data_IF_291994419514
#
_entry.id   IF_291994419514
#
_cell.length_a   1.000
_cell.length_b   1.000
_cell.length_c   1.000
_cell.angle_alpha   90.00
_cell.angle_beta   90.00
_cell.angle_gamma   90.00
#
_symmetry.space_group_name_H-M   'P 1'
#
loop_
_entity.id
_entity.type
_entity.pdbx_description
1 polymer ?
#
# COMPACT_ATOMS: atom_id res chain seq x y z
N UNK A 1 -19.31 6.61 5.70
CA UNK A 1 -19.60 5.12 5.05
C UNK A 1 -20.32 4.29 6.41
N UNK A 2 -19.77 4.36 7.65
CA UNK A 2 -20.22 3.64 8.79
C UNK A 2 -21.73 4.08 8.99
N UNK A 3 -21.63 5.34 9.11
CA UNK A 3 -23.26 6.15 9.28
C UNK A 3 -23.97 5.74 8.48
N UNK A 4 -23.72 5.95 7.33
CA UNK A 4 -24.63 5.86 6.06
C UNK A 4 -25.17 4.15 6.16
N UNK A 5 -24.21 3.12 6.34
CA UNK A 5 -24.69 1.61 6.18
C UNK A 5 -25.28 1.18 7.40
N UNK A 6 -25.48 2.30 9.03
CA UNK A 6 -26.12 1.72 9.69
C UNK A 6 -27.61 2.73 9.46
N UNK A 7 -27.47 3.71 8.48
CA UNK A 7 -28.79 4.00 8.63
C UNK A 7 -29.59 3.76 7.26
N UNK A 8 -29.07 2.65 6.32
CA UNK A 8 -29.25 1.90 5.07
C UNK A 8 -29.38 3.21 3.99
N UNK A 9 -28.81 3.67 4.43
CA UNK A 9 -28.54 5.15 3.33
C UNK A 9 -27.68 5.06 1.91
N UNK A 10 -28.43 5.42 0.68
CA UNK A 10 -27.52 5.35 -0.66
C UNK A 10 -26.45 6.13 -0.38
N UNK A 11 -25.27 5.47 -0.20
CA UNK A 11 -23.80 6.98 -0.86
C UNK A 11 -23.36 6.69 -2.22
N UNK A 12 -22.82 7.63 -2.42
CA UNK A 12 -21.39 7.09 -3.52
C UNK A 12 -20.20 8.03 -2.48
N UNK A 13 -18.81 7.78 -2.65
CA UNK A 13 -18.00 7.90 -2.38
C UNK A 13 -16.43 7.90 -3.04
N UNK A 14 -15.51 8.61 -3.31
CA UNK A 14 -14.26 8.01 -3.64
C UNK A 14 -13.48 7.23 -2.54
N UNK A 15 -12.42 6.15 -3.42
CA UNK A 15 -12.04 5.11 -2.20
C UNK A 15 -10.78 4.51 -3.52
N UNK A 16 -9.58 4.24 -3.31
CA UNK A 16 -8.72 4.16 -4.05
C UNK A 16 -8.41 2.31 -3.48
N UNK A 17 -7.74 1.44 -4.44
CA UNK A 17 -7.25 0.44 -3.95
C UNK A 17 -6.37 0.41 -3.89
N UNK A 18 -5.03 -0.29 -3.20
CA UNK A 18 -6.04 -1.18 -1.93
C UNK A 18 -6.35 0.06 -0.97
N UNK A 19 -7.69 -0.05 -0.77
CA UNK A 19 -7.90 0.56 0.97
C UNK A 19 -8.69 -0.51 1.76
N UNK A 20 -8.29 -0.67 2.88
CA UNK A 20 -9.04 -1.62 3.88
C UNK A 20 -10.73 -1.36 4.10
N UNK A 21 -10.87 -0.26 3.58
CA UNK A 21 -12.75 -0.15 3.32
C UNK A 21 -13.40 -0.49 2.18
N UNK A 22 -12.29 -1.13 1.74
CA UNK A 22 -13.27 -2.03 0.12
C UNK A 22 -13.21 -3.35 0.97
N UNK A 23 -12.80 -3.97 1.90
CA UNK A 23 -12.53 -5.41 3.04
C UNK A 23 -13.84 -4.91 3.87
N UNK A 24 -13.60 -4.05 4.39
CA UNK A 24 -14.52 -4.07 5.82
C UNK A 24 -16.17 -3.23 5.43
N UNK A 25 -16.23 -2.19 3.89
CA UNK A 25 -17.91 -2.48 3.61
C UNK A 25 -18.15 -2.79 2.22
N UNK A 26 -19.00 -4.16 2.20
CA UNK A 26 -19.25 -4.62 1.55
C UNK A 26 -19.16 -3.32 -0.04
N UNK A 27 -18.20 -2.70 -0.90
CA UNK A 27 -18.48 -1.61 -1.62
C UNK A 27 -18.94 -2.08 -3.34
N UNK A 28 -19.22 -1.68 -3.98
CA UNK A 28 -19.67 -2.01 -5.56
C UNK A 28 -18.95 -0.46 -6.44
N UNK A 29 -18.16 -1.05 -6.61
CA UNK A 29 -17.38 -0.12 -7.62
C UNK A 29 -18.41 0.07 -9.06
N UNK A 30 -18.27 1.53 -8.94
CA UNK A 30 -19.01 1.98 -10.16
C UNK A 30 -18.10 2.04 -11.35
N UNK A 31 -18.46 1.63 -12.89
CA UNK A 31 -17.66 2.14 -14.08
C UNK A 31 -17.64 3.46 -14.70
N UNK A 32 -16.19 4.00 -14.67
CA UNK A 32 -16.17 5.10 -14.69
C UNK A 32 -16.24 5.28 -16.94
N UNK A 33 -17.16 5.79 -16.72
CA UNK A 33 -17.48 5.47 -18.51
C UNK A 33 -17.61 6.66 -19.25
N UNK A 34 -16.78 7.73 -18.67
CA UNK A 34 -16.67 8.93 -19.37
C UNK A 34 -15.43 9.05 -19.05
N UNK A 35 -14.60 8.34 -18.51
CA UNK A 35 -12.80 8.40 -18.48
C UNK A 35 -12.44 9.81 -17.64
N UNK A 36 -13.42 10.32 -16.54
CA UNK A 36 -13.22 11.37 -15.65
C UNK A 36 -12.41 11.78 -14.64
N UNK A 37 -12.52 9.98 -14.16
CA UNK A 37 -11.03 9.90 -13.16
C UNK A 37 -9.81 9.35 -13.57
N UNK A 38 -9.96 9.27 -14.89
CA UNK A 38 -8.94 8.90 -16.06
C UNK A 38 -7.92 7.40 -15.46
N UNK A 39 -6.73 6.76 -15.89
CA UNK A 39 -6.03 5.48 -15.90
C UNK A 39 -6.23 4.79 -14.74
N UNK A 40 -6.39 5.17 -13.62
CA UNK A 40 -5.95 4.77 -12.14
C UNK A 40 -4.65 5.86 -11.55
N UNK A 41 -4.45 5.47 -10.29
CA UNK A 41 -3.33 6.20 -9.83
C UNK A 41 -1.92 5.29 -9.93
N UNK A 42 -0.61 5.75 -9.73
CA UNK A 42 0.62 4.43 -9.50
C UNK A 42 1.11 5.58 -8.49
N UNK A 43 1.24 4.68 -7.05
CA UNK A 43 2.10 4.59 -6.31
C UNK A 43 3.90 4.74 -6.61
N UNK A 44 4.40 5.71 -6.63
CA UNK A 44 5.80 6.21 -7.32
C UNK A 44 6.88 6.50 -5.60
N UNK A 45 7.63 5.61 -6.35
CA UNK A 45 9.14 6.51 -4.93
C UNK A 45 9.63 7.75 -5.58
N UNK A 46 9.80 8.83 -4.67
CA UNK A 46 10.49 9.79 -5.25
C UNK A 46 11.48 10.46 -4.46
N UNK A 47 12.82 10.87 -4.43
CA UNK A 47 14.02 11.14 -3.67
C UNK A 47 14.27 12.63 -4.29
N UNK A 48 15.15 13.39 -2.96
CA UNK A 48 15.50 14.63 -3.65
C UNK A 48 16.51 14.38 -4.85
N UNK A 49 16.86 15.54 -5.51
CA UNK A 49 17.45 15.88 -6.62
C UNK A 49 19.11 15.00 -5.74
N UNK A 50 20.06 14.19 -6.52
CA UNK A 50 21.20 14.34 -6.00
C UNK A 50 21.37 12.60 -5.10
N UNK A 51 20.57 12.59 -5.02
CA UNK A 51 19.92 11.43 -3.83
C UNK A 51 20.43 10.16 -4.35
N UNK A 52 20.47 9.52 -6.02
CA UNK A 52 21.15 8.52 -6.11
C UNK A 52 23.06 8.44 -6.56
N UNK A 53 23.18 9.77 -7.14
CA UNK A 53 24.61 10.07 -6.70
C UNK A 53 25.40 9.64 -5.61
N UNK A 54 24.46 10.72 -4.39
CA UNK A 54 25.05 10.54 -2.87
C UNK A 54 24.55 9.04 -2.22
N UNK A 55 23.96 8.28 -2.46
CA UNK A 55 23.82 7.02 -1.67
C UNK A 55 22.92 6.14 -2.97
N UNK A 56 23.81 5.55 -3.95
CA UNK A 56 23.96 4.51 -4.88
C UNK A 56 23.37 3.48 -4.50
N UNK A 57 24.03 2.62 -3.19
CA UNK A 57 23.50 1.34 -3.09
C UNK A 57 22.03 1.03 -2.42
N UNK A 58 21.35 1.92 -1.49
CA UNK A 58 20.38 2.85 -1.42
C UNK A 58 19.29 2.73 -1.97
N UNK A 59 20.06 3.65 -3.07
CA UNK A 59 18.85 4.33 -4.61
C UNK A 59 18.58 2.75 -5.25
N UNK A 60 19.47 1.74 -5.38
CA UNK A 60 19.19 0.48 -5.57
C UNK A 60 18.33 -0.28 -4.89
N UNK A 61 18.36 0.28 -4.18
CA UNK A 61 17.38 -1.03 -2.74
C UNK A 61 16.18 -0.27 -3.13
N UNK A 62 16.33 1.05 -3.21
CA UNK A 62 14.65 1.68 -3.40
C UNK A 62 14.15 1.11 -4.90
N UNK A 63 14.81 1.18 -5.53
CA UNK A 63 14.49 0.78 -6.85
C UNK A 63 13.65 -0.35 -6.87
N UNK A 64 13.98 -1.67 -5.95
CA UNK A 64 13.72 -3.37 -6.43
C UNK A 64 12.68 -3.13 -5.52
N UNK A 65 12.20 -2.29 -4.56
CA UNK A 65 10.83 -2.01 -3.30
C UNK A 65 9.58 -2.49 -4.65
N UNK A 66 8.71 -3.62 -4.49
CA UNK A 66 7.62 -3.55 -5.81
C UNK A 66 7.23 -4.60 -4.36
N UNK A 67 5.60 -4.08 -4.54
CA UNK A 67 4.33 -4.27 -4.17
C UNK A 67 3.45 -4.63 -5.10
N UNK A 68 2.57 -6.18 -5.45
CA UNK A 68 2.13 -6.27 -5.85
C UNK A 68 0.16 -5.35 -4.80
N UNK A 69 -0.63 -5.48 -6.01
CA UNK A 69 -1.54 -4.55 -4.76
C UNK A 69 -1.87 -5.59 -3.89
N UNK A 70 -2.21 -7.09 -3.77
CA UNK A 70 -2.71 -8.44 -2.98
C UNK A 70 -1.31 -7.71 -1.29
N UNK A 71 -0.12 -7.46 -2.11
CA UNK A 71 0.69 -7.46 -1.29
C UNK A 71 0.80 -5.85 -0.25
N UNK A 72 0.75 -5.10 -0.96
CA UNK A 72 -0.09 -3.80 -0.94
C UNK A 72 -0.92 -4.06 0.05
N UNK A 73 -2.32 -4.70 -0.07
CA UNK A 73 -3.33 -4.62 1.17
C UNK A 73 -2.99 -5.18 1.91
N UNK A 74 -2.69 -6.16 1.76
CA UNK A 74 -1.47 -7.13 2.78
C UNK A 74 -1.27 -5.99 3.91
N UNK A 75 -0.19 -5.39 3.27
CA UNK A 75 0.33 -4.00 4.53
C UNK A 75 -0.45 -2.99 4.89
N UNK A 76 -1.37 -2.82 4.09
CA UNK A 76 -2.28 -1.67 4.56
C UNK A 76 -3.26 -2.50 5.67
N UNK A 77 -4.08 -3.80 5.82
CA UNK A 77 -4.47 -4.20 6.62
C UNK A 77 -3.88 -4.44 7.93
N UNK A 78 -2.62 -4.81 7.59
CA UNK A 78 -2.01 -4.62 8.95
C UNK A 78 -1.55 -3.53 10.01
N UNK A 79 -1.49 -2.50 9.26
CA UNK A 79 -1.31 -1.19 9.88
C UNK A 79 -2.87 -0.23 10.00
N UNK A 80 -3.66 -0.95 9.57
CA UNK A 80 -5.21 0.44 9.12
C UNK A 80 -5.79 0.62 10.61
N UNK A 81 -5.43 -0.54 11.89
CA UNK A 81 -6.14 -0.12 13.32
C UNK A 81 -4.69 0.78 14.04
N UNK A 82 -3.49 1.20 13.62
CA UNK A 82 -2.60 1.48 14.01
C UNK A 82 -2.95 3.28 14.32
N UNK A 83 -3.16 3.56 15.37
CA UNK A 83 -3.22 4.90 15.44
C UNK A 83 -2.19 6.22 15.77
N UNK A 84 -1.10 5.71 15.92
CA UNK A 84 0.03 6.09 16.26
C UNK A 84 1.11 5.57 15.79
N UNK A 85 1.98 6.27 15.70
CA UNK A 85 3.72 6.23 14.60
C UNK A 85 3.97 4.74 15.30
N UNK A 86 4.19 4.74 16.47
CA UNK A 86 4.86 3.58 17.26
C UNK A 86 4.71 2.51 17.02
N UNK A 87 3.02 1.99 17.23
CA UNK A 87 1.97 1.35 16.79
C UNK A 87 2.44 0.84 15.13
N UNK A 88 2.38 1.87 14.45
CA UNK A 88 2.99 1.94 13.05
C UNK A 88 4.19 0.94 12.47
N UNK A 89 5.21 1.54 13.64
CA UNK A 89 6.32 0.92 13.73
C UNK A 89 6.37 -0.34 13.90
N UNK A 90 5.65 -1.06 14.98
CA UNK A 90 5.59 -2.34 14.95
C UNK A 90 5.06 -3.00 14.13
N UNK A 91 3.93 -2.98 13.85
CA UNK A 91 3.02 -3.57 12.60
C UNK A 91 3.35 -3.52 11.53
N UNK A 92 4.33 -2.60 11.06
CA UNK A 92 4.89 -3.12 9.89
C UNK A 92 6.31 -3.74 9.68
N UNK A 93 7.06 -3.82 11.42
CA UNK A 93 8.13 -4.36 11.74
C UNK A 93 7.51 -6.12 11.58
N UNK A 94 6.69 -6.38 12.01
CA UNK A 94 6.04 -7.71 12.01
C UNK A 94 5.75 -8.01 10.85
N UNK A 95 4.83 -7.33 9.38
CA UNK A 95 4.89 -7.53 8.63
C UNK A 95 6.37 -7.96 7.75
N UNK A 96 7.44 -6.83 7.78
CA UNK A 96 8.69 -7.43 7.04
C UNK A 96 8.80 -8.47 8.34
N UNK A 97 8.99 -8.91 8.94
CA UNK A 97 9.22 -10.52 9.51
C UNK A 97 8.47 -11.56 8.56
N UNK A 98 6.88 -11.36 8.32
CA UNK A 98 6.34 -12.66 7.91
C UNK A 98 6.21 -12.63 6.24
N UNK A 99 7.01 -11.34 5.70
CA UNK A 99 7.19 -11.32 3.97
C UNK A 99 8.98 -11.35 4.00
N UNK A 100 9.76 -11.99 4.95
CA UNK A 100 11.29 -12.21 4.97
C UNK A 100 11.73 -12.17 3.48
N UNK A 101 11.42 -13.16 2.44
CA UNK A 101 11.83 -13.97 1.27
C UNK A 101 11.75 -12.39 0.62
N UNK A 102 10.92 -11.80 0.26
CA UNK A 102 10.45 -10.62 -0.60
C UNK A 102 11.22 -9.50 0.03
N UNK A 103 11.45 -9.37 1.35
CA UNK A 103 12.53 -7.72 1.80
C UNK A 103 13.65 -8.47 1.78
N UNK A 104 14.08 -9.62 1.49
CA UNK A 104 15.73 -10.01 1.22
C UNK A 104 15.91 -10.04 -0.46
N UNK A 105 14.75 -9.83 -1.79
CA UNK A 105 14.84 -9.81 -2.58
C UNK A 105 15.39 -8.13 -3.06
N UNK A 106 14.27 -7.62 -2.44
CA UNK A 106 14.67 -5.94 -2.30
C UNK A 106 16.07 -5.96 -2.07
N UNK A 107 16.46 -6.65 -0.41
CA UNK A 107 17.75 -5.87 -0.45
C UNK A 107 18.73 -6.89 -0.97
N UNK A 108 18.75 -7.47 -2.21
CA UNK A 108 19.57 -8.34 -3.36
C UNK A 108 20.47 -9.56 -2.63
N UNK A 109 19.73 -9.57 -1.21
CA UNK A 109 20.15 -11.51 -0.59
C UNK A 109 20.00 -12.20 -1.74
N UNK A 110 20.45 -13.05 -1.53
CA UNK A 110 20.72 -14.05 -2.39
C UNK A 110 19.70 -15.60 -1.52
N UNK A 111 18.42 -15.77 -2.12
CA UNK A 111 17.72 -17.11 -1.39
C UNK A 111 18.71 -18.03 -1.33
N UNK A 112 18.85 -18.02 -0.38
CA UNK A 112 19.95 -19.74 0.17
C UNK A 112 18.57 -20.59 -0.42
N UNK A 113 19.31 -21.35 -1.44
CA UNK A 113 18.49 -22.42 -1.67
C UNK A 113 18.66 -23.65 -0.78
#
# INVERSE_FOLDING_TARGET
LAASKAQQKNFVTAVWKPDWKNDEFDLKWLADTTGLFGQGDKIQKMARPGFSEEYPEVAEIIKRIYLSEDQLASFVNVVKDSRNEKKVSEMAKLWVSENRELVDAWLGKKLAN
#
